data_IF_630942433904
#
_entry.id   IF_630942433904
#
_cell.length_a   1.000
_cell.length_b   1.000
_cell.length_c   1.000
_cell.angle_alpha   90.00
_cell.angle_beta   90.00
_cell.angle_gamma   90.00
#
_symmetry.space_group_name_H-M   'P 1'
#
loop_
_entity.id
_entity.type
_entity.pdbx_description
1 polymer ?
#
# COMPACT_ATOMS: atom_id res chain seq x y z
N UNK A 1 -22.86 -18.33 -3.43
CA UNK A 1 -21.80 -18.17 -3.92
C UNK A 1 -20.64 -17.91 -3.83
N UNK A 2 -19.66 -18.16 -4.01
CA UNK A 2 -18.36 -17.03 -3.70
C UNK A 2 -18.16 -16.02 -3.75
N UNK A 3 -18.11 -14.96 -3.07
CA UNK A 3 -17.96 -13.73 -3.11
C UNK A 3 -19.09 -12.82 -2.75
N UNK A 4 -20.03 -14.03 -2.36
CA UNK A 4 -21.58 -13.30 -1.19
C UNK A 4 -21.64 -13.91 -0.46
N UNK A 5 -22.34 -13.09 -0.29
CA UNK A 5 -23.04 -13.69 1.49
C UNK A 5 -24.86 -13.70 1.80
N UNK A 6 -25.14 -14.22 2.76
CA UNK A 6 -26.44 -14.16 2.95
C UNK A 6 -26.92 -13.67 4.04
N UNK A 7 -27.50 -12.54 3.97
CA UNK A 7 -27.75 -11.09 5.39
C UNK A 7 -28.77 -12.44 5.78
N UNK A 8 -29.44 -12.95 5.49
CA UNK A 8 -30.44 -13.67 6.41
C UNK A 8 -30.57 -15.19 6.56
N UNK A 9 -31.07 -15.82 7.43
CA UNK A 9 -31.42 -17.44 7.52
C UNK A 9 -32.34 -17.74 6.31
N UNK A 10 -32.27 -18.54 5.25
CA UNK A 10 -33.52 -18.88 4.61
C UNK A 10 -33.70 -18.07 3.49
N UNK A 11 -32.76 -17.09 3.28
CA UNK A 11 -32.99 -15.81 2.39
C UNK A 11 -33.08 -16.71 0.81
N UNK A 12 -33.18 -16.42 -0.35
CA UNK A 12 -33.23 -16.95 -1.22
C UNK A 12 -32.32 -16.20 -2.73
N UNK A 13 -31.29 -15.04 -2.01
CA UNK A 13 -30.60 -14.40 -2.57
C UNK A 13 -29.53 -14.31 -2.29
N UNK A 14 -28.42 -14.35 -2.65
CA UNK A 14 -26.79 -13.91 -1.91
C UNK A 14 -26.42 -12.47 -2.63
N UNK A 15 -26.01 -11.48 -1.63
CA UNK A 15 -25.96 -10.50 -1.94
C UNK A 15 -23.94 -10.45 -2.09
N UNK A 16 -23.81 -9.52 -3.07
CA UNK A 16 -22.17 -9.33 -3.41
C UNK A 16 -21.87 -8.60 -2.25
N UNK A 17 -20.15 -8.95 -2.01
CA UNK A 17 -19.49 -8.22 -1.45
C UNK A 17 -18.93 -6.65 -1.51
N UNK A 18 -19.06 -5.59 -0.81
CA UNK A 18 -18.98 -4.52 -1.27
C UNK A 18 -17.00 -4.23 -1.34
N UNK A 19 -16.99 -3.37 -2.03
CA UNK A 19 -15.40 -3.20 -2.70
C UNK A 19 -14.94 -3.02 -1.35
N UNK A 20 -13.28 -3.43 -0.72
CA UNK A 20 -12.97 -3.12 0.33
C UNK A 20 -13.44 -4.19 1.42
N UNK A 21 -14.15 -5.53 0.66
CA UNK A 21 -14.80 -6.91 1.53
C UNK A 21 -14.49 -7.88 1.06
N UNK A 22 -14.92 -8.85 0.88
CA UNK A 22 -14.66 -10.27 0.50
C UNK A 22 -15.36 -11.09 1.44
N UNK A 23 -15.61 -12.72 0.71
CA UNK A 23 -15.76 -13.78 1.29
C UNK A 23 -15.68 -15.40 0.46
N UNK A 24 -14.59 -15.92 0.85
CA UNK A 24 -14.09 -16.88 0.45
C UNK A 24 -15.54 -18.05 0.37
N UNK A 25 -16.59 -17.90 1.11
CA UNK A 25 -17.31 -19.30 1.86
C UNK A 25 -18.16 -18.97 1.29
N UNK A 26 -18.98 -19.66 0.43
CA UNK A 26 -20.46 -19.77 0.11
C UNK A 26 -21.68 -19.62 0.76
N UNK A 27 -21.83 -20.25 2.56
CA UNK A 27 -22.21 -19.74 3.17
C UNK A 27 -22.05 -18.97 4.34
N UNK A 28 -21.11 -17.61 3.88
CA UNK A 28 -20.98 -16.74 5.23
C UNK A 28 -22.37 -15.79 5.00
N UNK A 29 -22.89 -15.37 6.59
CA UNK A 29 -23.54 -14.36 6.37
C UNK A 29 -22.95 -12.89 6.17
N UNK A 30 -21.94 -12.96 6.35
CA UNK A 30 -21.14 -11.70 6.33
C UNK A 30 -20.04 -11.54 5.42
N UNK A 31 -19.62 -10.26 4.63
CA UNK A 31 -18.62 -10.27 4.59
C UNK A 31 -17.26 -10.18 5.86
N UNK A 32 -15.93 -10.20 5.02
CA UNK A 32 -14.91 -9.76 6.17
C UNK A 32 -13.95 -8.60 5.17
N UNK A 33 -13.55 -8.06 6.08
CA UNK A 33 -13.26 -6.34 5.43
C UNK A 33 -11.23 -6.75 5.06
N UNK A 34 -10.87 -6.11 4.14
CA UNK A 34 -9.66 -6.41 3.73
C UNK A 34 -8.85 -5.79 4.60
N UNK A 35 -7.65 -6.96 4.83
CA UNK A 35 -6.53 -6.45 6.02
C UNK A 35 -6.15 -5.42 5.77
N UNK A 36 -5.05 -4.78 6.44
CA UNK A 36 -4.21 -3.91 6.37
C UNK A 36 -2.65 -4.06 5.27
N UNK A 37 -2.26 -3.48 4.45
CA UNK A 37 -1.54 -4.36 3.20
C UNK A 37 -2.61 -4.89 2.06
N UNK A 38 -3.42 -4.85 2.22
CA UNK A 38 -4.53 -5.16 1.15
C UNK A 38 -6.00 -4.63 0.73
N UNK A 39 -6.62 -4.99 -0.41
CA UNK A 39 -7.20 -4.39 -1.09
C UNK A 39 -8.25 -5.09 -1.87
N UNK A 40 -9.30 -4.37 -2.20
CA UNK A 40 -10.24 -4.65 -3.60
C UNK A 40 -11.11 -3.82 -3.64
N UNK A 41 -10.95 -3.36 -5.12
CA UNK A 41 -11.86 -2.42 -5.56
C UNK A 41 -13.29 -2.82 -6.29
N UNK A 42 -13.45 -4.33 -6.13
CA UNK A 42 -14.03 -5.03 -6.97
C UNK A 42 -15.73 -5.76 -6.07
N UNK A 43 -16.50 -5.49 -6.75
CA UNK A 43 -17.54 -5.99 -5.38
C UNK A 43 -17.99 -7.72 -5.85
N UNK A 44 -18.47 -8.33 -4.83
CA UNK A 44 -18.07 -9.82 -4.87
C UNK A 44 -17.16 -10.69 -4.75
N UNK A 45 -16.60 -9.83 -4.52
CA UNK A 45 -14.80 -10.59 -4.36
C UNK A 45 -14.50 -11.66 -3.34
N UNK A 46 -13.80 -12.71 -3.86
CA UNK A 46 -13.45 -13.78 -2.76
C UNK A 46 -12.52 -13.82 -2.25
N UNK A 47 -11.26 -12.67 -2.79
CA UNK A 47 -9.85 -12.21 -1.95
C UNK A 47 -9.66 -11.09 -2.22
N UNK A 48 -8.65 -10.29 -0.93
CA UNK A 48 -8.19 -8.83 -0.99
C UNK A 48 -6.79 -9.21 -1.92
N UNK A 49 -6.72 -8.14 -2.75
CA UNK A 49 -4.94 -8.30 -2.99
C UNK A 49 -3.87 -7.38 -2.75
N UNK A 50 -3.07 -8.24 -2.70
CA UNK A 50 -1.90 -7.07 -1.64
C UNK A 50 -1.44 -6.17 -2.98
N UNK A 51 -1.05 -5.08 -2.23
CA UNK A 51 -0.53 -3.93 -2.09
C UNK A 51 0.45 -3.85 -3.27
N UNK A 52 0.85 -2.77 -3.83
CA UNK A 52 1.99 -2.91 -5.17
C UNK A 52 3.24 -2.65 -4.36
N UNK A 53 4.64 -2.98 -4.80
CA UNK A 53 5.51 -1.86 -4.19
C UNK A 53 5.61 -0.84 -4.76
N UNK A 54 5.29 0.16 -3.59
CA UNK A 54 5.47 1.67 -3.72
C UNK A 54 4.51 2.10 -3.01
N UNK A 55 3.12 1.63 -2.86
CA UNK A 55 2.23 1.46 -2.24
C UNK A 55 1.61 0.91 -1.01
N UNK A 56 1.20 1.18 -0.21
CA UNK A 56 0.80 0.80 1.38
C UNK A 56 -0.86 0.88 1.02
N UNK A 57 -1.01 -0.06 2.48
CA UNK A 57 -2.54 0.48 3.01
C UNK A 57 -2.53 -0.10 4.62
N UNK A 58 -2.76 1.29 5.50
CA UNK A 58 -2.76 0.96 7.03
C UNK A 58 -4.07 0.52 7.26
N UNK A 59 -5.02 0.63 6.67
CA UNK A 59 -6.25 0.47 7.09
C UNK A 59 -6.89 -0.81 6.88
N UNK A 60 -8.51 -1.16 7.47
CA UNK A 60 -9.00 -2.23 7.08
C UNK A 60 -10.07 -2.00 5.99
N UNK A 61 -10.42 -2.60 5.01
CA UNK A 61 -11.88 -2.50 4.09
C UNK A 61 -11.67 -1.46 2.98
N UNK A 62 -10.39 -1.32 2.87
CA UNK A 62 -9.85 -0.42 1.72
C UNK A 62 -9.92 -0.60 0.14
N UNK A 63 -10.30 -0.06 -0.81
CA UNK A 63 -10.52 -0.18 -2.19
C UNK A 63 -9.38 0.02 -2.79
N UNK A 64 -8.53 0.63 -2.34
CA UNK A 64 -6.88 0.99 -2.57
C UNK A 64 -6.20 1.37 -1.86
N UNK A 65 -4.86 0.81 -2.67
CA UNK A 65 -3.78 1.41 -1.43
C UNK A 65 -3.58 2.83 -1.96
N UNK A 66 -2.39 3.51 -1.25
CA UNK A 66 -1.98 5.07 -1.16
C UNK A 66 -0.59 4.96 -1.81
N UNK A 67 -0.03 5.59 -2.44
CA UNK A 67 1.12 5.71 -2.98
C UNK A 67 2.28 6.48 -1.56
N UNK A 68 3.40 5.91 -1.41
CA UNK A 68 4.22 6.17 -0.71
C UNK A 68 4.91 7.74 -1.14
N UNK A 69 4.96 8.15 0.56
CA UNK A 69 4.95 10.24 -0.20
C UNK A 69 6.37 9.93 -0.21
N UNK A 70 7.29 11.46 -0.85
CA UNK A 70 8.19 11.46 -1.02
C UNK A 70 9.09 11.41 0.19
N UNK A 71 10.38 10.71 0.10
CA UNK A 71 11.38 10.51 0.80
C UNK A 71 10.81 8.73 1.99
N UNK A 72 10.14 8.15 1.27
CA UNK A 72 9.50 7.12 1.83
C UNK A 72 9.35 6.35 0.25
N UNK A 73 9.71 4.88 1.08
CA UNK A 73 9.24 3.75 -0.12
C UNK A 73 8.81 2.48 0.43
N UNK A 74 8.67 1.37 -0.53
CA UNK A 74 7.78 0.59 -0.43
C UNK A 74 8.17 -0.93 -0.86
N UNK A 75 9.48 -1.74 -0.51
CA UNK A 75 10.08 -2.29 -1.38
C UNK A 75 9.38 -3.81 -1.86
N UNK A 76 8.31 -4.37 -1.19
CA UNK A 76 7.36 -5.30 -1.26
C UNK A 76 6.28 -5.13 -1.19
N UNK A 77 5.16 -6.03 -1.97
CA UNK A 77 4.07 -6.37 -1.92
C UNK A 77 3.14 -6.43 -0.66
N UNK A 78 1.95 -5.68 -0.26
CA UNK A 78 1.47 -6.44 0.74
C UNK A 78 1.57 -5.36 1.83
N UNK A 79 2.56 -4.14 1.70
CA UNK A 79 2.84 -3.24 3.14
C UNK A 79 1.65 -2.56 3.57
N UNK A 80 1.76 -2.15 4.35
CA UNK A 80 0.68 -1.74 5.41
C UNK A 80 1.39 -0.48 5.91
N UNK A 81 2.85 0.02 5.81
CA UNK A 81 3.39 1.40 5.94
C UNK A 81 4.81 1.27 5.15
N UNK A 82 5.05 2.48 5.17
CA UNK A 82 5.98 2.73 4.28
C UNK A 82 7.39 2.82 4.75
N UNK A 83 8.65 2.71 4.10
CA UNK A 83 10.10 2.41 5.28
C UNK A 83 10.88 4.36 5.05
N UNK A 84 11.30 4.54 5.74
CA UNK A 84 12.07 5.86 5.50
C UNK A 84 13.33 5.65 4.68
N UNK A 85 13.85 6.18 3.50
CA UNK A 85 14.63 6.21 2.90
C UNK A 85 16.23 6.89 4.06
N UNK A 86 17.15 5.83 3.71
CA UNK A 86 18.01 5.94 4.77
C UNK A 86 19.28 7.19 4.43
N UNK A 87 19.92 7.85 4.53
CA UNK A 87 20.85 9.01 4.91
C UNK A 87 21.60 9.14 3.89
N UNK A 88 21.94 9.65 2.77
CA UNK A 88 22.78 9.23 1.23
C UNK A 88 21.38 9.24 0.44
N UNK A 89 20.42 8.95 0.60
CA UNK A 89 19.43 8.45 -0.35
C UNK A 89 18.04 8.90 -0.71
N UNK A 90 17.54 9.11 -1.84
CA UNK A 90 15.96 9.83 -1.53
C UNK A 90 15.17 9.42 -2.64
N UNK A 91 13.83 10.20 -2.24
CA UNK A 91 12.99 9.36 -3.05
C UNK A 91 12.30 10.65 -3.58
N UNK A 92 12.34 11.32 -4.86
CA UNK A 92 11.70 12.94 -4.84
C UNK A 92 10.65 12.45 -5.54
N UNK A 93 9.71 11.16 -5.46
CA UNK A 93 8.05 11.46 -6.39
C UNK A 93 7.88 10.32 -5.33
N UNK A 94 6.09 10.42 -5.20
CA UNK A 94 5.25 9.55 -4.48
C UNK A 94 5.36 8.12 -5.22
N UNK A 95 5.12 6.83 -4.14
CA UNK A 95 4.40 5.69 -5.29
C UNK A 95 5.91 4.71 -5.29
N UNK A 96 7.08 5.26 -4.98
CA UNK A 96 7.92 4.63 -4.84
C UNK A 96 8.89 3.23 -4.77
N UNK A 97 9.45 2.01 -5.19
CA UNK A 97 9.35 1.27 -4.60
C UNK A 97 11.34 0.98 -4.13
N UNK A 98 11.68 2.05 -3.72
CA UNK A 98 13.05 1.96 -3.33
C UNK A 98 13.51 3.37 -3.58
N UNK A 99 15.03 3.45 -2.88
CA UNK A 99 14.99 5.12 -2.86
C UNK A 99 16.52 4.99 -3.94
N UNK A 100 16.81 6.15 -4.37
CA UNK A 100 17.69 6.46 -5.29
C UNK A 100 19.49 7.30 -4.48
N UNK A 101 20.06 6.78 -4.22
CA UNK A 101 21.30 6.98 -3.93
C UNK A 101 21.70 8.63 -4.67
N UNK A 102 22.35 9.49 -3.21
CA UNK A 102 22.38 11.06 -3.83
C UNK A 102 23.80 10.97 -4.83
N UNK A 103 23.60 11.70 -6.02
CA UNK A 103 24.70 11.87 -6.87
C UNK A 103 25.78 12.53 -6.40
N UNK A 104 27.15 12.31 -7.29
CA UNK A 104 27.95 12.87 -6.62
C UNK A 104 27.74 14.26 -6.75
N UNK A 105 28.58 14.82 -5.55
CA UNK A 105 28.71 15.80 -5.13
C UNK A 105 27.50 16.36 -4.52
N UNK A 106 26.22 15.71 -4.18
CA UNK A 106 25.14 15.74 -3.60
C UNK A 106 25.26 15.07 -2.37
N UNK A 107 24.57 15.12 -1.45
CA UNK A 107 24.12 14.86 -0.12
C UNK A 107 22.77 14.84 0.60
N UNK A 108 22.09 14.01 1.42
CA UNK A 108 21.28 14.13 2.54
C UNK A 108 21.61 13.54 3.48
N UNK A 109 21.89 14.55 4.49
CA UNK A 109 22.24 14.05 6.09
C UNK A 109 21.50 12.79 6.90
N UNK A 110 19.67 13.59 6.47
CA UNK A 110 19.15 12.71 7.45
C UNK A 110 18.21 11.99 6.68
N UNK A 111 17.73 10.78 7.35
CA UNK A 111 16.98 10.06 6.74
C UNK A 111 15.53 10.31 6.38
N UNK A 112 14.76 9.98 5.02
CA UNK A 112 13.75 10.55 4.70
C UNK A 112 13.55 11.51 3.96
N UNK A 113 14.74 11.84 3.40
CA UNK A 113 14.71 13.01 1.55
C UNK A 113 14.06 12.74 1.00
N UNK A 114 13.57 13.55 0.06
CA UNK A 114 12.67 13.54 -0.83
C UNK A 114 13.93 14.26 -2.33
N UNK A 115 15.01 14.86 -1.09
CA UNK A 115 16.07 15.57 -2.66
C UNK A 115 17.28 15.46 -2.35
N UNK A 116 18.35 15.36 -2.76
CA UNK A 116 19.49 15.73 -2.29
C UNK A 116 19.92 17.08 -2.25
N UNK A 117 21.02 17.64 -1.19
CA UNK A 117 21.22 18.44 -1.36
C UNK A 117 22.86 18.75 -1.92
N UNK A 118 23.08 20.06 -2.70
CA UNK A 118 24.84 20.09 -3.15
C UNK A 118 25.51 20.39 -2.08
N UNK A 119 26.69 19.82 -2.52
CA UNK A 119 27.91 20.12 -1.40
C UNK A 119 28.29 21.36 -1.56
N UNK A 120 28.75 22.57 -0.62
CA UNK A 120 29.31 23.91 -0.26
C UNK A 120 30.46 23.44 -1.32
N UNK A 121 31.13 24.36 -1.47
CA UNK A 121 32.69 24.45 -2.04
C UNK A 121 33.62 24.25 -1.15
N UNK A 122 34.59 23.19 -1.48
CA UNK A 122 35.34 22.72 -0.66
C UNK A 122 35.05 21.44 0.30
N UNK A 123 33.69 20.77 0.08
CA UNK A 123 33.15 20.09 0.30
C UNK A 123 32.87 18.58 0.02
N UNK A 124 32.72 17.37 -0.15
CA UNK A 124 32.12 16.82 -0.75
C UNK A 124 31.26 15.38 -0.07
N UNK A 125 30.35 14.97 -1.07
CA UNK A 125 29.69 14.01 -0.25
C UNK A 125 29.61 12.46 0.25
#
# INVERSE_FOLDING_TARGET
>A
TVGKYQPTIGGSECTACEAGSFTADTRTATCKLCQIGRFTDLLGSTECFACSPGDFNMELGRTKCQPCAPGNYSDKAGMHSCEICPAGEVTPLSGQDSCEPCSRGKYHASPGGDLCSNCTAGKFA
#
